data_IF_278479562537
#
_entry.id   IF_278479562537
#
_cell.length_a   1.000
_cell.length_b   1.000
_cell.length_c   1.000
_cell.angle_alpha   90.00
_cell.angle_beta   90.00
_cell.angle_gamma   90.00
#
_symmetry.space_group_name_H-M   'P 1'
#
loop_
_entity.id
_entity.type
_entity.pdbx_description
1 polymer ?
#
# COMPACT_ATOMS: atom_id res chain seq x y z
N UNK A 1 3.75 -5.11 -20.23
CA UNK A 1 2.63 -5.53 -18.82
C UNK A 1 2.64 -5.39 -17.56
N UNK A 2 2.23 -4.07 -17.23
CA UNK A 2 2.86 -3.59 -16.46
C UNK A 2 2.51 -4.07 -14.89
N UNK A 3 3.44 -3.69 -14.39
CA UNK A 3 3.87 -3.68 -12.45
C UNK A 3 3.15 -2.53 -11.36
N UNK A 4 2.20 -2.52 -11.49
CA UNK A 4 1.68 -1.04 -10.66
C UNK A 4 1.75 -1.80 -9.00
N UNK A 5 2.23 -0.61 -8.52
CA UNK A 5 2.95 -1.51 -7.30
C UNK A 5 2.83 -0.07 -5.89
N UNK A 6 2.43 -0.98 -4.65
CA UNK A 6 1.76 0.16 -3.56
C UNK A 6 2.97 -0.42 -2.50
N UNK A 7 3.97 0.56 -2.06
CA UNK A 7 4.63 1.13 -0.78
C UNK A 7 4.64 0.05 0.05
N UNK A 8 5.26 -0.29 0.69
CA UNK A 8 5.82 0.06 2.34
C UNK A 8 7.22 -0.38 2.12
N UNK A 9 7.62 -1.68 3.36
CA UNK A 9 9.28 -2.56 3.49
C UNK A 9 8.92 -3.58 3.73
N UNK A 10 9.83 -4.38 4.44
CA UNK A 10 10.03 -5.25 5.51
C UNK A 10 11.10 -5.25 6.47
N UNK A 11 11.26 -6.03 7.36
CA UNK A 11 12.63 -6.39 8.52
C UNK A 11 12.28 -7.84 8.70
N UNK A 12 13.72 -8.22 8.91
CA UNK A 12 14.44 -9.23 9.20
C UNK A 12 14.01 -9.68 11.04
N UNK A 13 13.60 -10.73 11.14
CA UNK A 13 13.35 -11.85 12.43
C UNK A 13 12.77 -10.76 13.64
N UNK A 14 11.50 -10.29 13.47
CA UNK A 14 10.59 -11.30 14.68
C UNK A 14 9.13 -11.90 14.30
N UNK A 15 8.60 -12.57 15.18
CA UNK A 15 7.29 -13.18 14.37
C UNK A 15 5.68 -12.51 14.25
N UNK A 16 5.71 -10.89 15.40
CA UNK A 16 4.60 -10.34 15.74
C UNK A 16 5.84 -9.33 16.85
N UNK A 17 5.34 -8.08 16.57
CA UNK A 17 5.52 -7.41 18.22
C UNK A 17 3.88 -6.99 18.44
N UNK A 18 3.71 -7.32 19.78
CA UNK A 18 2.68 -7.39 20.64
C UNK A 18 2.24 -5.64 21.38
N UNK A 19 1.62 -4.57 20.57
CA UNK A 19 1.66 -3.55 21.33
C UNK A 19 0.53 -3.37 21.90
N UNK A 20 0.50 -2.66 22.85
CA UNK A 20 -0.87 -2.45 24.01
C UNK A 20 -2.32 -3.32 23.54
N UNK A 21 -1.51 -5.04 23.15
CA UNK A 21 -2.97 -5.79 23.15
C UNK A 21 -2.94 -6.25 21.06
N UNK A 22 -2.69 -5.47 20.10
CA UNK A 22 -2.62 -5.24 19.01
C UNK A 22 -1.40 -5.98 18.30
N UNK A 23 -1.81 -6.86 17.56
CA UNK A 23 -0.99 -7.72 16.95
C UNK A 23 -0.09 -6.65 15.48
N UNK A 24 0.95 -6.40 15.58
CA UNK A 24 1.77 -5.75 14.00
C UNK A 24 2.63 -6.71 13.81
N UNK A 25 1.99 -7.21 12.35
CA UNK A 25 3.09 -8.06 12.05
C UNK A 25 4.27 -7.11 11.03
N UNK A 26 5.51 -7.79 11.32
CA UNK A 26 6.99 -7.59 10.81
C UNK A 26 7.23 -8.11 9.48
N UNK A 27 5.75 -8.10 8.74
CA UNK A 27 5.99 -8.54 7.24
C UNK A 27 4.43 -7.79 6.63
N UNK A 28 5.03 -7.73 5.52
CA UNK A 28 3.47 -7.07 4.48
C UNK A 28 2.06 -7.08 4.73
N UNK A 29 1.79 -7.80 5.32
CA UNK A 29 0.24 -8.13 5.60
C UNK A 29 -0.04 -6.70 6.32
N UNK A 30 -1.05 -6.36 5.84
CA UNK A 30 -2.17 -5.18 5.98
C UNK A 30 -2.96 -5.74 7.13
N UNK A 31 -3.48 -4.19 7.90
CA UNK A 31 -4.04 -4.64 8.70
C UNK A 31 -5.04 -3.46 9.49
N UNK A 32 -4.86 -2.71 8.41
CA UNK A 32 -5.98 -1.38 8.62
C UNK A 32 -7.06 -1.27 7.30
N UNK A 33 -6.49 -1.88 6.49
CA UNK A 33 -7.07 -2.43 5.22
C UNK A 33 -6.76 -1.35 3.76
N UNK A 34 -5.75 -0.13 4.47
CA UNK A 34 -5.72 1.07 3.83
C UNK A 34 -5.09 0.32 2.40
N UNK A 35 -3.60 -0.44 2.47
CA UNK A 35 -3.09 -0.65 1.45
C UNK A 35 -3.98 -2.06 0.37
N UNK A 36 -4.69 -2.56 1.02
CA UNK A 36 -5.70 -3.73 0.19
C UNK A 36 -6.58 -2.96 -0.19
N UNK A 37 -7.09 -1.87 0.36
CA UNK A 37 -7.87 -0.88 -0.86
C UNK A 37 -7.78 -0.43 -1.91
N UNK A 38 -6.23 0.50 -1.74
CA UNK A 38 -5.50 1.01 -2.99
C UNK A 38 -5.14 0.05 -3.84
N UNK A 39 -4.51 -1.32 -3.23
CA UNK A 39 -4.39 -2.09 -4.42
C UNK A 39 -5.20 -2.79 -4.84
N UNK A 40 -6.59 -3.37 -4.82
CA UNK A 40 -7.69 -3.74 -5.37
C UNK A 40 -8.25 -2.57 -6.13
N UNK A 41 -8.16 -1.30 -6.22
CA UNK A 41 -8.22 0.18 -6.86
C UNK A 41 -7.72 -0.15 -7.56
N UNK A 42 -5.78 -0.35 -7.83
CA UNK A 42 -4.90 0.00 -8.80
C UNK A 42 -5.41 -1.55 -9.81
N UNK A 43 -5.22 -2.58 -9.30
CA UNK A 43 -4.84 -4.03 -10.02
C UNK A 43 -5.60 -4.91 -9.63
N UNK A 44 -6.50 -4.79 -8.76
CA UNK A 44 -7.89 -6.26 -8.35
C UNK A 44 -7.78 -6.67 -9.50
N UNK A 45 -7.50 -8.16 -9.64
CA UNK A 45 -8.36 -9.21 -10.55
C UNK A 45 -10.18 -9.02 -10.15
N UNK A 46 -10.88 -9.41 -11.72
CA UNK A 46 -12.14 -9.78 -11.41
C UNK A 46 -12.79 -10.18 -10.55
N UNK A 47 -13.36 -10.00 -9.30
CA UNK A 47 -14.52 -10.39 -8.09
C UNK A 47 -15.72 -10.33 -8.30
N UNK A 48 -17.02 -10.82 -8.72
CA UNK A 48 -18.16 -10.93 -9.03
C UNK A 48 -18.85 -10.98 -7.22
N UNK A 49 -20.21 -10.63 -7.22
CA UNK A 49 -21.33 -10.46 -6.31
C UNK A 49 -20.55 -9.64 -4.90
N UNK A 50 -19.33 -8.97 -5.30
CA UNK A 50 -18.94 -8.17 -4.21
C UNK A 50 -20.29 -6.92 -4.06
N UNK A 51 -20.40 -6.55 -2.55
CA UNK A 51 -20.64 -5.90 -2.43
C UNK A 51 -20.39 -5.14 -1.19
N UNK A 52 -21.12 -3.67 -0.32
CA UNK A 52 -20.71 -3.30 0.60
C UNK A 52 -21.95 -2.85 1.83
N UNK A 53 -22.14 -3.74 2.68
CA UNK A 53 -23.71 -3.71 3.14
C UNK A 53 -24.99 -3.81 2.71
N UNK A 54 -25.09 -4.61 1.40
CA UNK A 54 -26.03 -4.50 -0.14
C UNK A 54 -25.67 -3.17 -0.90
N UNK A 55 -24.92 -2.46 -0.71
CA UNK A 55 -24.40 -1.33 -1.55
C UNK A 55 -23.51 -1.65 -2.96
N UNK A 56 -23.88 -1.35 -4.12
CA UNK A 56 -22.52 -1.44 -4.96
C UNK A 56 -22.52 -2.68 -5.23
N UNK A 57 -24.03 -3.65 -5.47
CA UNK A 57 -23.57 -4.80 -5.71
C UNK A 57 -23.29 -4.77 -7.16
N UNK A 58 -22.63 -6.03 -7.64
CA UNK A 58 -21.70 -6.00 -9.13
C UNK A 58 -20.06 -7.08 -8.84
N UNK A 59 -20.16 -6.86 -10.16
CA UNK A 59 -18.23 -6.99 -9.99
C UNK A 59 -17.42 -6.22 -10.41
N UNK A 60 -16.22 -6.32 -9.05
CA UNK A 60 -15.51 -4.86 -9.63
C UNK A 60 -14.30 -5.92 -9.67
N UNK A 61 -13.44 -4.63 -10.01
CA UNK A 61 -12.35 -4.95 -10.71
C UNK A 61 -11.09 -3.30 -10.46
N UNK A 62 -9.44 -3.86 -10.53
CA UNK A 62 -9.28 -2.55 -10.92
C UNK A 62 -8.90 -2.04 -11.82
N UNK A 63 -7.84 -0.56 -12.04
CA UNK A 63 -7.88 -0.17 -13.66
C UNK A 63 -6.88 -0.85 -14.39
N UNK A 64 -6.05 -1.76 -14.00
CA UNK A 64 -5.43 -3.11 -14.42
C UNK A 64 -5.66 -4.15 -13.83
N UNK A 65 -6.27 -5.18 -14.06
CA UNK A 65 -6.89 -6.23 -13.74
C UNK A 65 -5.90 -7.31 -13.98
N UNK A 66 -4.96 -7.20 -14.71
CA UNK A 66 -3.99 -8.35 -15.40
C UNK A 66 -2.13 -7.76 -14.64
N UNK A 67 -2.45 -7.00 -13.91
CA UNK A 67 -1.04 -5.67 -13.66
C UNK A 67 -0.51 -6.74 -12.67
N UNK A 68 0.86 -7.03 -12.34
CA UNK A 68 1.46 -7.68 -11.09
C UNK A 68 1.69 -6.87 -10.19
N UNK A 69 0.87 -7.24 -9.00
CA UNK A 69 0.94 -5.96 -7.70
C UNK A 69 2.47 -6.51 -6.92
N UNK A 70 3.08 -5.73 -6.40
CA UNK A 70 4.33 -6.16 -5.22
C UNK A 70 4.03 -5.07 -4.15
N UNK A 71 4.39 -5.69 -3.24
CA UNK A 71 3.87 -5.11 -1.61
C UNK A 71 4.79 -5.22 -0.61
N UNK A 72 4.60 -4.36 0.29
CA UNK A 72 5.37 -4.41 1.85
C UNK A 72 4.86 -3.92 3.03
N UNK A 73 5.50 -3.08 4.27
CA UNK A 73 5.00 -2.64 5.66
C UNK A 73 6.26 -1.77 5.89
N UNK A 74 5.75 -0.34 6.48
CA UNK A 74 6.64 0.70 6.59
C UNK A 74 5.07 2.31 7.22
N UNK A 75 4.27 1.93 7.11
CA UNK A 75 2.83 2.66 7.78
C UNK A 75 2.57 1.49 8.43
N UNK A 76 3.08 1.83 9.80
CA UNK A 76 2.69 0.81 11.52
C UNK A 76 1.26 1.16 11.93
N UNK A 77 0.61 0.57 12.76
CA UNK A 77 -1.00 0.75 13.74
C UNK A 77 0.30 2.07 14.61
N UNK A 78 1.19 1.93 15.14
CA UNK A 78 1.36 2.92 16.33
C UNK A 78 2.59 3.32 15.24
N UNK A 79 2.69 4.19 14.36
CA UNK A 79 3.83 4.76 14.11
C UNK A 79 4.13 5.53 12.79
N UNK A 80 4.06 6.83 12.77
CA UNK A 80 4.14 8.25 11.65
C UNK A 80 5.44 7.18 10.42
N UNK A 81 4.93 8.17 9.39
CA UNK A 81 5.08 7.06 8.24
C UNK A 81 6.37 8.06 8.01
N UNK A 82 7.73 7.60 8.41
CA UNK A 82 8.90 8.15 8.28
C UNK A 82 9.21 8.00 6.54
N UNK A 83 10.11 9.30 6.82
CA UNK A 83 10.32 10.08 5.31
C UNK A 83 11.24 8.71 4.81
N UNK A 84 12.03 7.87 5.47
CA UNK A 84 13.97 7.28 5.25
C UNK A 84 13.31 5.73 5.34
N UNK A 85 11.98 5.50 5.64
CA UNK A 85 11.34 3.82 5.01
C UNK A 85 10.31 4.02 3.83
N UNK A 86 9.77 5.32 3.35
CA UNK A 86 9.37 5.79 2.46
C UNK A 86 10.45 5.61 1.47
N UNK A 87 11.78 6.51 0.88
CA UNK A 87 13.00 6.41 0.63
C UNK A 87 13.36 4.95 0.36
N UNK A 88 13.50 4.06 1.51
CA UNK A 88 14.20 2.61 1.23
C UNK A 88 13.01 1.77 0.50
N UNK A 89 11.84 2.27 0.49
CA UNK A 89 10.56 1.43 -0.26
C UNK A 89 11.16 2.04 -1.81
N UNK A 90 11.22 3.35 -2.24
CA UNK A 90 11.50 3.86 -3.45
C UNK A 90 12.80 2.81 -4.45
N UNK A 91 13.73 3.23 -3.50
CA UNK A 91 15.14 2.14 -4.14
C UNK A 91 14.97 1.10 -4.26
N UNK A 92 14.46 -0.03 -3.38
CA UNK A 92 13.86 -1.53 -3.54
C UNK A 92 13.02 -1.40 -4.12
N UNK A 93 12.21 -0.61 -4.69
CA UNK A 93 10.95 -1.02 -6.09
C UNK A 93 11.92 -0.36 -7.24
N UNK A 94 13.13 0.47 -7.23
CA UNK A 94 13.51 0.68 -8.40
C UNK A 94 14.43 -0.28 -8.66
N UNK A 95 15.37 -1.14 -7.47
CA UNK A 95 16.16 -2.39 -7.78
C UNK A 95 15.03 -3.67 -8.27
N UNK A 96 14.07 -3.42 -7.78
CA UNK A 96 13.23 -4.73 -8.52
C UNK A 96 12.00 -4.53 -9.76
N UNK A 97 12.49 -3.68 -10.27
CA UNK A 97 12.39 -3.13 -11.95
C UNK A 97 10.38 -3.08 -11.64
N UNK A 98 10.05 -1.87 -10.95
CA UNK A 98 8.83 -1.28 -10.91
C UNK A 98 8.31 -0.94 -12.79
N UNK A 99 7.23 -0.90 -13.00
CA UNK A 99 6.93 0.15 -14.15
C UNK A 99 6.14 1.36 -14.16
N UNK A 100 5.15 0.94 -12.62
CA UNK A 100 4.20 2.16 -11.98
C UNK A 100 4.25 2.25 -10.39
N UNK A 101 4.39 3.21 -9.62
CA UNK A 101 4.17 3.82 -8.06
C UNK A 101 2.85 4.20 -8.07
N UNK A 102 2.09 3.69 -7.22
CA UNK A 102 0.87 3.78 -6.58
C UNK A 102 1.00 4.31 -4.91
N UNK A 103 0.66 5.85 -4.70
CA UNK A 103 1.04 6.16 -3.51
C UNK A 103 0.41 6.81 -3.10
N UNK A 104 -0.63 6.62 -1.96
CA UNK A 104 -1.57 7.05 -1.38
C UNK A 104 -1.07 7.58 -0.13
N UNK A 105 0.02 8.20 -0.01
CA UNK A 105 0.06 8.79 1.28
C UNK A 105 0.56 10.57 1.24
N UNK A 106 0.24 11.01 2.26
CA UNK A 106 0.45 12.33 2.27
C UNK A 106 0.94 13.19 4.02
N UNK A 107 1.89 14.13 3.23
CA UNK A 107 2.67 14.88 4.31
C UNK A 107 1.99 16.60 4.35
N UNK A 108 1.63 16.67 5.60
CA UNK A 108 1.17 18.27 6.22
C UNK A 108 2.04 19.37 6.03
N UNK A 109 2.71 19.17 4.71
CA UNK A 109 3.88 20.29 4.44
C UNK A 109 2.90 22.14 4.29
N UNK A 110 3.24 22.82 4.94
CA UNK A 110 2.93 24.81 4.48
C UNK A 110 3.14 24.61 3.15
N UNK A 111 1.61 25.46 2.63
CA UNK A 111 1.21 25.60 1.34
C UNK A 111 2.51 25.72 0.00
N UNK A 112 3.71 26.45 0.73
CA UNK A 112 4.86 26.74 0.11
C UNK A 112 6.01 25.92 -0.34
N UNK A 113 5.97 24.59 0.00
CA UNK A 113 6.32 23.61 -0.13
C UNK A 113 6.11 22.26 -0.99
N UNK A 114 5.21 22.63 -1.57
CA UNK A 114 4.07 21.78 -2.61
C UNK A 114 4.79 21.58 -3.57
N UNK A 115 6.32 21.00 -3.88
CA UNK A 115 6.81 20.82 -4.84
C UNK A 115 6.27 19.68 -5.68
N UNK A 116 6.22 18.58 -4.97
CA UNK A 116 5.45 17.20 -5.45
C UNK A 116 4.14 16.71 -5.49
N UNK A 117 3.05 16.89 -6.51
CA UNK A 117 1.82 16.86 -5.93
C UNK A 117 1.20 15.11 -6.73
N UNK A 118 1.09 14.38 -5.83
CA UNK A 118 1.06 12.74 -5.82
C UNK A 118 -0.79 13.08 -6.23
N UNK A 119 -1.07 12.40 -6.99
CA UNK A 119 -2.73 12.30 -6.99
C UNK A 119 -2.99 10.98 -7.13
#
# INVERSE_FOLDING_TARGET
>A
MARIRIFQRQRPEANSIKVEGILEFLYARDLLGHGTHCACTAGGSFVNNVNRSGLALGTVCGGAPQARLAMYKVGWIFGDISSIDVLKAFDEAIHDGVDVLSLSLGYDLPLFLKLIRVM
#
